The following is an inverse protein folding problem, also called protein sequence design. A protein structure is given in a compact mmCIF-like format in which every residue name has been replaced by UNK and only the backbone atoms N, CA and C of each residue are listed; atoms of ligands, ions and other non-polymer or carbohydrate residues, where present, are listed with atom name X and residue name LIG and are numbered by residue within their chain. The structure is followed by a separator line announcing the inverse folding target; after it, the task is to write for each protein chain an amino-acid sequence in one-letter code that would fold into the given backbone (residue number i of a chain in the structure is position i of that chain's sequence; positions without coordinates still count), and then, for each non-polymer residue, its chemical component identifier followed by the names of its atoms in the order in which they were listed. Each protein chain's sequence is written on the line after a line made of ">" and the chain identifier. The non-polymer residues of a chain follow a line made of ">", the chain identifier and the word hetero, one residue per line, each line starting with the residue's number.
data_IF_575941399551
#
_entry.id   IF_575941399551
#
_cell.length_a   1.000
_cell.length_b   1.000
_cell.length_c   1.000
_cell.angle_alpha   90.00
_cell.angle_beta   90.00
_cell.angle_gamma   90.00
#
_symmetry.space_group_name_H-M   'P 1'
#
loop_
_entity.id
_entity.type
_entity.pdbx_description
1 polymer ?
#
# COMPACT_ATOMS: atom_id res chain seq x y z
N UNK A 1 35.52 -3.42 -3.78
CA UNK A 1 35.68 -4.72 -4.50
C UNK A 1 34.96 -5.72 -3.74
N UNK A 2 35.38 -6.38 -2.22
CA UNK A 2 34.39 -7.10 -1.51
C UNK A 2 32.55 -7.42 -2.03
N UNK A 3 31.85 -5.98 -1.62
CA UNK A 3 30.58 -6.11 -1.86
C UNK A 3 30.19 -5.90 -2.98
N UNK A 4 30.94 -5.24 -4.17
CA UNK A 4 30.22 -5.35 -5.76
C UNK A 4 30.40 -7.00 -6.10
N UNK A 5 31.65 -8.01 -5.64
CA UNK A 5 31.58 -9.24 -6.11
C UNK A 5 30.66 -9.86 -5.52
N UNK A 6 30.08 -9.79 -4.22
CA UNK A 6 29.13 -10.13 -3.57
C UNK A 6 27.65 -10.01 -3.99
N UNK A 7 27.61 -8.78 -4.77
CA UNK A 7 26.39 -8.60 -5.37
C UNK A 7 26.14 -9.46 -6.46
N UNK A 8 27.39 -9.20 -7.46
CA UNK A 8 27.38 -9.73 -8.62
C UNK A 8 26.95 -11.74 -8.36
N UNK A 9 27.55 -12.22 -7.81
CA UNK A 9 27.45 -13.86 -7.15
C UNK A 9 25.91 -13.38 -6.74
N UNK A 10 25.42 -12.58 -5.60
CA UNK A 10 23.83 -13.09 -5.83
C UNK A 10 22.94 -13.00 -7.48
N UNK A 11 23.38 -11.81 -8.04
CA UNK A 11 22.49 -11.35 -9.58
C UNK A 11 22.89 -13.08 -10.62
N UNK A 12 24.20 -13.41 -10.20
CA UNK A 12 24.31 -14.71 -11.17
C UNK A 12 24.28 -16.06 -10.42
N UNK A 13 23.71 -15.94 -9.61
CA UNK A 13 23.36 -17.26 -8.91
C UNK A 13 21.76 -17.23 -8.79
N UNK A 14 21.03 -16.01 -9.42
CA UNK A 14 19.53 -15.92 -9.62
C UNK A 14 19.60 -16.47 -11.60
N UNK A 15 20.45 -16.68 -12.12
CA UNK A 15 20.55 -16.78 -13.24
C UNK A 15 20.76 -18.61 -13.54
N UNK A 16 21.20 -19.03 -12.49
CA UNK A 16 20.77 -20.70 -12.56
C UNK A 16 19.44 -21.31 -12.20
N UNK A 17 19.29 -21.24 -14.03
CA UNK A 17 17.85 -21.88 -14.53
C UNK A 17 18.38 -23.36 -14.00
N UNK A 18 17.40 -23.59 -12.70
CA UNK A 18 16.72 -24.77 -12.82
C UNK A 18 15.74 -25.21 -13.98
N UNK A 19 16.06 -26.68 -14.42
CA UNK A 19 15.99 -27.13 -15.14
C UNK A 19 14.23 -27.73 -14.96
N UNK A 20 13.38 -26.47 -14.67
CA UNK A 20 11.60 -27.09 -14.80
C UNK A 20 11.27 -26.94 -16.04
N UNK A 21 10.34 -28.18 -15.69
CA UNK A 21 9.90 -28.54 -16.66
C UNK A 21 8.71 -27.32 -17.28
N UNK A 22 7.45 -27.34 -19.09
CA UNK A 22 7.32 -26.40 -19.34
C UNK A 22 5.97 -25.47 -18.63
N UNK A 23 5.78 -25.59 -16.97
CA UNK A 23 5.19 -25.11 -16.19
C UNK A 23 5.23 -23.55 -16.68
N UNK A 24 4.49 -22.61 -16.45
CA UNK A 24 4.00 -21.10 -16.49
C UNK A 24 4.74 -20.86 -15.39
N UNK A 25 5.43 -20.56 -15.09
CA UNK A 25 5.72 -20.20 -13.50
C UNK A 25 6.39 -18.70 -13.47
N UNK A 26 5.67 -17.69 -14.63
CA UNK A 26 5.55 -16.33 -14.33
C UNK A 26 4.34 -15.44 -14.32
N UNK A 27 3.53 -14.26 -13.85
CA UNK A 27 2.56 -13.88 -13.98
C UNK A 27 2.81 -12.63 -13.60
N UNK A 28 2.13 -11.73 -14.66
CA UNK A 28 2.33 -10.22 -14.48
C UNK A 28 1.05 -9.70 -14.56
N UNK A 29 0.46 -8.68 -13.59
CA UNK A 29 -0.38 -8.25 -12.62
C UNK A 29 -0.73 -7.41 -13.02
N UNK A 30 -1.89 -6.33 -12.63
CA UNK A 30 -2.24 -4.86 -12.40
C UNK A 30 -3.26 -5.21 -10.83
N UNK A 31 -3.24 -4.19 -10.55
CA UNK A 31 -3.81 -4.20 -9.43
C UNK A 31 -5.29 -3.11 -9.22
N UNK A 32 -6.25 -2.94 -9.73
CA UNK A 32 -7.26 -1.73 -10.56
C UNK A 32 -7.55 -1.11 -8.97
N UNK A 33 -8.00 -2.19 -8.64
CA UNK A 33 -8.77 -1.32 -6.63
C UNK A 33 -7.61 -0.32 -6.09
N UNK A 34 -6.24 -0.31 -6.62
CA UNK A 34 -5.00 0.83 -5.75
C UNK A 34 -5.75 1.63 -6.47
N UNK A 35 -6.20 1.98 -7.85
CA UNK A 35 -6.28 3.32 -8.32
C UNK A 35 -7.32 4.44 -7.64
N UNK A 36 -8.33 3.26 -6.67
CA UNK A 36 -9.33 4.21 -6.14
C UNK A 36 -8.83 4.13 -4.46
N UNK A 37 -8.00 3.89 -4.45
CA UNK A 37 -7.03 3.45 -3.03
C UNK A 37 -7.23 5.29 -1.96
N UNK A 38 -8.04 5.38 -1.39
CA UNK A 38 -8.38 6.75 -0.52
C UNK A 38 -8.42 6.87 0.86
N UNK A 39 -7.82 5.49 1.11
CA UNK A 39 -7.25 5.53 2.95
C UNK A 39 -5.66 5.58 2.45
N UNK A 40 -5.17 5.62 1.34
CA UNK A 40 -3.47 5.98 1.40
C UNK A 40 -3.30 6.97 0.38
N UNK A 41 -2.85 6.49 -0.89
CA UNK A 41 -3.09 7.42 -1.99
C UNK A 41 -3.77 6.23 -3.24
N UNK A 42 -4.06 6.67 -4.29
CA UNK A 42 -4.26 6.35 -5.67
C UNK A 42 -3.31 6.06 -6.66
N UNK A 43 -2.74 4.49 -6.80
CA UNK A 43 -1.88 4.46 -7.99
C UNK A 43 -2.18 3.30 -8.54
N UNK A 44 -1.35 3.41 -10.16
CA UNK A 44 -1.24 2.09 -10.82
C UNK A 44 -0.25 0.99 -9.84
N UNK A 45 -0.76 -0.18 -9.90
CA UNK A 45 0.55 -0.80 -9.10
C UNK A 45 0.57 -1.96 -10.50
N UNK A 46 1.49 -2.64 -10.47
CA UNK A 46 2.21 -3.93 -11.25
C UNK A 46 2.74 -4.47 -10.60
N UNK A 47 2.46 -5.75 -10.82
CA UNK A 47 2.94 -6.96 -9.96
C UNK A 47 3.50 -7.87 -10.73
N UNK A 48 4.51 -8.92 -10.76
CA UNK A 48 5.12 -9.53 -10.98
C UNK A 48 5.45 -11.19 -9.78
N UNK A 49 4.97 -11.90 -10.27
CA UNK A 49 4.81 -13.34 -9.52
C UNK A 49 5.83 -14.17 -10.15
N UNK A 50 6.63 -14.97 -9.54
CA UNK A 50 7.14 -16.08 -9.74
C UNK A 50 6.85 -17.23 -8.90
N UNK A 51 6.32 -18.39 -9.60
CA UNK A 51 5.90 -19.55 -9.05
C UNK A 51 7.57 -20.18 -8.96
N UNK A 52 8.09 -20.15 -7.21
CA UNK A 52 9.48 -20.92 -6.63
C UNK A 52 9.16 -22.37 -6.71
N UNK A 53 8.16 -23.13 -6.34
CA UNK A 53 7.63 -24.52 -7.02
C UNK A 53 6.17 -24.50 -6.62
N UNK A 54 5.41 -25.73 -6.58
CA UNK A 54 4.26 -26.40 -6.36
C UNK A 54 3.33 -25.55 -5.70
N UNK A 55 3.89 -25.13 -4.47
CA UNK A 55 3.44 -24.70 -3.52
C UNK A 55 3.60 -23.23 -2.66
N UNK A 56 4.70 -22.68 -3.54
CA UNK A 56 5.28 -21.69 -3.14
C UNK A 56 5.72 -20.38 -4.28
N UNK A 57 5.26 -19.04 -3.81
CA UNK A 57 5.66 -18.05 -5.09
C UNK A 57 6.03 -17.32 -4.48
N UNK A 58 7.00 -15.98 -5.05
CA UNK A 58 7.17 -14.55 -4.97
C UNK A 58 6.68 -13.84 -6.17
N UNK A 59 5.79 -12.83 -4.57
CA UNK A 59 5.24 -11.87 -5.41
C UNK A 59 6.26 -10.04 -5.53
N UNK A 60 6.47 -9.34 -6.10
CA UNK A 60 7.09 -8.20 -6.33
C UNK A 60 5.82 -7.37 -7.08
N UNK A 61 5.41 -6.13 -6.22
CA UNK A 61 4.47 -5.11 -6.97
C UNK A 61 5.14 -4.14 -6.09
N UNK A 62 4.94 -2.74 -7.52
CA UNK A 62 5.65 -1.36 -7.37
C UNK A 62 4.52 -0.90 -8.09
N UNK A 63 4.23 0.61 -7.42
CA UNK A 63 2.99 1.38 -7.69
C UNK A 63 3.67 2.90 -7.89
N UNK A 64 2.84 3.44 -8.50
CA UNK A 64 3.30 5.03 -9.12
C UNK A 64 1.82 5.28 -8.49
N UNK A 65 2.00 7.38 -8.43
CA UNK A 65 1.04 7.99 -8.05
C UNK A 65 0.49 8.85 -8.89
N UNK A 66 -0.64 8.78 -9.68
CA UNK A 66 -0.92 9.32 -11.21
C UNK A 66 -1.65 10.56 -11.01
N UNK A 67 -2.48 10.40 -9.83
CA UNK A 67 -3.45 11.62 -9.34
C UNK A 67 -3.56 11.60 -8.21
N UNK A 68 -4.33 13.22 -8.08
CA UNK A 68 -4.46 12.84 -6.53
C UNK A 68 -6.02 13.41 -6.28
N UNK A 69 -6.77 12.94 -5.41
CA UNK A 69 -8.13 13.54 -4.86
C UNK A 69 -8.33 14.90 -4.97
N UNK A 70 -7.33 14.97 -3.79
CA UNK A 70 -7.32 16.21 -3.35
C UNK A 70 -6.85 17.68 -3.64
N UNK A 71 -8.51 18.61 -3.88
CA UNK A 71 -8.07 20.07 -4.71
C UNK A 71 -8.18 21.05 -3.27
N UNK A 72 -6.82 21.45 -3.48
CA UNK A 72 -6.21 22.66 -2.45
C UNK A 72 -5.91 23.63 -2.95
N UNK A 73 -6.41 24.82 -2.49
CA UNK A 73 -6.15 26.47 -3.63
C UNK A 73 -4.32 26.45 -3.54
N UNK A 74 -3.85 25.44 -2.96
CA UNK A 74 -2.16 25.96 -2.54
C UNK A 74 -1.65 24.88 -4.00
N UNK A 75 0.23 25.67 -3.91
CA UNK A 75 0.78 24.52 -4.43
C UNK A 75 2.39 24.03 -3.96
N UNK A 76 2.28 24.20 -2.30
CA UNK A 76 3.26 23.96 -1.60
C UNK A 76 3.99 22.65 -1.89
N UNK A 77 3.51 21.51 -2.12
CA UNK A 77 3.93 20.32 -2.80
C UNK A 77 3.50 19.79 -3.86
N UNK A 78 3.96 19.50 -5.16
CA UNK A 78 3.27 18.44 -5.83
C UNK A 78 3.41 17.57 -5.42
N UNK A 79 1.93 16.76 -5.57
CA UNK A 79 1.54 15.27 -5.62
C UNK A 79 2.61 13.94 -6.16
N UNK A 80 3.27 13.26 -5.42
CA UNK A 80 3.82 12.02 -5.72
C UNK A 80 4.01 11.09 -4.90
N UNK A 81 3.68 9.64 -5.39
CA UNK A 81 3.97 8.93 -4.07
C UNK A 81 4.34 7.38 -5.02
N UNK A 82 4.95 6.44 -4.15
CA UNK A 82 5.46 5.68 -4.64
C UNK A 82 4.98 4.26 -3.43
N UNK A 83 5.16 2.99 -4.04
CA UNK A 83 4.79 2.12 -3.32
C UNK A 83 4.91 0.87 -3.57
N UNK A 84 6.00 -0.20 -2.44
CA UNK A 84 6.50 -1.01 -3.42
C UNK A 84 5.88 -2.40 -2.02
N UNK A 85 5.82 -3.49 -2.61
CA UNK A 85 5.46 -4.70 -1.38
C UNK A 85 6.52 -5.94 -1.89
N UNK A 86 6.76 -6.89 -1.53
CA UNK A 86 7.32 -7.63 -1.40
C UNK A 86 6.99 -9.24 -0.95
N UNK A 87 6.20 -10.23 -1.36
CA UNK A 87 4.98 -11.17 -1.01
C UNK A 87 5.73 -12.23 -1.15
N UNK A 88 5.88 -13.14 0.08
CA UNK A 88 6.27 -14.84 -0.10
C UNK A 88 5.21 -15.23 0.38
N UNK A 89 4.75 -16.20 -0.62
CA UNK A 89 3.00 -16.90 -0.62
C UNK A 89 3.30 -18.56 -0.88
N UNK A 90 2.16 -19.23 0.07
CA UNK A 90 2.26 -20.45 0.25
C UNK A 90 0.77 -20.37 0.05
N UNK A 91 0.51 -21.36 -1.45
CA UNK A 91 -0.62 -22.38 -1.44
C UNK A 91 -1.34 -23.19 -0.69
N UNK A 92 -2.14 -23.22 0.22
CA UNK A 92 -2.39 -23.96 1.22
C UNK A 92 -3.19 -25.21 0.84
N UNK A 93 -3.80 -25.26 -0.22
CA UNK A 93 -4.60 -26.65 -0.77
C UNK A 93 -3.67 -27.67 -1.53
N UNK A 94 -2.56 -27.09 -1.84
CA UNK A 94 -1.43 -27.92 -2.65
C UNK A 94 -0.78 -28.50 -1.53
N UNK A 95 -0.51 -27.74 -0.88
CA UNK A 95 0.24 -27.92 0.70
C UNK A 95 -0.38 -28.88 1.50
N UNK A 96 -1.70 -29.21 2.02
CA UNK A 96 -2.73 -29.80 2.32
C UNK A 96 -2.97 -31.08 1.69
N UNK A 97 -2.85 -31.18 0.43
CA UNK A 97 -3.09 -32.24 -0.49
C UNK A 97 -2.00 -32.76 -1.01
N UNK A 98 -0.91 -32.30 -1.11
CA UNK A 98 0.40 -32.99 -1.57
C UNK A 98 -0.41 -33.09 -3.44
N UNK A 99 -0.77 -31.55 -3.73
CA UNK A 99 -0.99 -31.66 -5.02
C UNK A 99 -0.01 -30.77 -6.25
N UNK A 100 0.61 -31.46 -6.85
CA UNK A 100 1.27 -31.34 -7.99
C UNK A 100 0.36 -29.47 -8.81
N UNK A 101 -0.90 -30.63 -9.76
CA UNK A 101 -1.25 -29.78 -11.00
C UNK A 101 -1.68 -28.65 -10.13
N UNK A 102 -1.97 -27.55 -10.41
CA UNK A 102 -3.29 -26.48 -10.53
C UNK A 102 -4.18 -26.32 -10.59
N UNK A 103 -5.50 -26.31 -9.77
CA UNK A 103 -7.02 -26.10 -10.54
C UNK A 103 -6.92 -24.63 -10.60
N UNK A 104 -8.10 -24.75 -11.09
CA UNK A 104 -9.23 -23.27 -11.33
C UNK A 104 -9.42 -22.52 -10.20
N UNK A 105 -8.63 -22.97 -8.57
CA UNK A 105 -8.74 -21.89 -8.00
C UNK A 105 -7.71 -22.07 -6.50
N UNK A 106 -7.07 -21.70 -6.44
CA UNK A 106 -6.13 -22.04 -5.12
C UNK A 106 -6.06 -20.52 -4.31
N UNK A 107 -6.82 -21.05 -2.80
CA UNK A 107 -6.16 -20.49 -1.45
C UNK A 107 -4.72 -20.38 -1.51
N UNK A 108 -4.21 -19.22 -1.16
CA UNK A 108 -2.88 -18.67 -0.43
C UNK A 108 -3.11 -17.74 0.43
N UNK A 109 -1.96 -17.87 1.57
CA UNK A 109 -1.54 -17.25 2.58
C UNK A 109 -0.26 -16.80 2.30
N UNK A 110 0.14 -15.35 2.64
CA UNK A 110 1.07 -14.98 2.30
C UNK A 110 2.09 -13.54 3.62
N UNK A 111 2.76 -13.24 3.73
CA UNK A 111 3.56 -12.48 4.53
C UNK A 111 4.44 -11.71 3.33
N UNK A 112 3.96 -10.55 3.28
CA UNK A 112 3.96 -9.02 2.73
C UNK A 112 4.93 -7.92 4.05
N UNK A 113 6.43 -7.83 3.16
CA UNK A 113 6.64 -6.32 3.33
C UNK A 113 6.40 -5.27 2.38
N UNK A 114 6.17 -4.04 3.16
CA UNK A 114 5.73 -2.97 2.19
C UNK A 114 6.30 -1.66 2.63
N UNK A 115 6.58 -0.90 1.92
CA UNK A 115 7.00 0.54 1.89
C UNK A 115 6.12 1.77 1.37
N UNK A 116 5.35 2.61 1.72
CA UNK A 116 5.17 3.39 0.82
C UNK A 116 5.44 4.73 1.45
N UNK A 117 5.85 5.77 0.33
CA UNK A 117 5.64 6.90 0.80
C UNK A 117 4.70 7.76 -0.38
N UNK A 118 4.72 9.31 0.11
CA UNK A 118 3.84 10.45 -0.73
C UNK A 118 3.50 11.80 -0.05
N UNK A 119 3.73 12.51 -0.96
CA UNK A 119 3.61 13.38 -0.65
C UNK A 119 2.26 14.57 -1.49
N UNK A 120 1.28 15.60 -0.55
CA UNK A 120 0.44 16.21 -1.08
C UNK A 120 0.41 17.50 -0.29
N UNK A 121 -0.69 18.38 -1.07
CA UNK A 121 -1.25 19.24 0.13
C UNK A 121 -2.30 18.50 0.71
N UNK A 122 -2.59 18.95 1.59
CA UNK A 122 -3.88 18.84 2.83
C UNK A 122 -4.43 20.19 2.92
N UNK A 123 -5.90 20.18 3.54
CA UNK A 123 -6.35 20.92 4.02
C UNK A 123 -6.89 19.95 6.02
N UNK A 124 -7.26 21.63 6.92
CA UNK A 124 -7.94 21.05 8.00
C UNK A 124 -8.93 22.10 8.22
N UNK A 125 -9.72 21.95 8.93
CA UNK A 125 -10.99 22.55 9.41
C UNK A 125 -10.44 22.72 10.63
N UNK A 126 -10.23 24.32 11.27
CA UNK A 126 -10.63 23.73 13.01
C UNK A 126 -11.05 25.20 13.75
N UNK A 127 -11.18 24.69 14.53
CA UNK A 127 -11.96 26.41 15.68
C UNK A 127 -11.33 26.25 16.70
N UNK A 128 -11.01 27.61 17.46
CA UNK A 128 -10.71 27.98 18.48
C UNK A 128 -10.73 27.26 20.33
N UNK A 129 -10.12 26.78 20.51
CA UNK A 129 -10.76 26.07 22.17
C UNK A 129 -10.65 27.32 23.00
N UNK A 130 -11.88 28.15 23.19
CA UNK A 130 -12.27 29.56 24.07
C UNK A 130 -12.93 28.94 24.78
N UNK A 131 -13.07 29.33 26.37
CA UNK A 131 -14.01 28.62 26.85
C UNK A 131 -15.29 29.73 27.27
N UNK A 132 -15.64 31.04 26.47
CA UNK A 132 -16.26 31.88 26.65
C UNK A 132 -17.05 32.50 25.36
N UNK A 133 -18.00 31.83 25.22
CA UNK A 133 -19.28 32.44 24.22
C UNK A 133 -19.69 31.24 23.49
N UNK A 134 -20.70 30.70 24.02
CA UNK A 134 -21.35 29.84 23.77
C UNK A 134 -22.42 30.57 22.70
N UNK A 135 -22.75 31.85 22.29
CA UNK A 135 -23.66 32.77 21.71
C UNK A 135 -23.06 33.60 20.84
N UNK A 136 -21.84 33.56 20.45
CA UNK A 136 -21.12 33.68 19.33
C UNK A 136 -20.66 33.24 18.36
N UNK A 137 -20.80 33.83 16.76
CA UNK A 137 -20.35 32.82 15.78
C UNK A 137 -19.41 32.04 15.92
N UNK A 138 -18.98 30.96 15.97
CA UNK A 138 -17.75 30.64 15.79
C UNK A 138 -17.07 30.67 14.45
N UNK A 139 -15.81 31.15 14.34
CA UNK A 139 -15.38 31.35 13.59
C UNK A 139 -14.32 30.10 12.71
N UNK A 140 -14.97 29.52 12.00
CA UNK A 140 -14.48 28.46 11.40
C UNK A 140 -12.68 28.83 10.41
N UNK A 141 -12.32 28.54 11.03
CA UNK A 141 -10.57 28.09 10.30
C UNK A 141 -10.01 27.40 9.28
N UNK A 142 -9.94 27.46 7.73
CA UNK A 142 -9.56 26.53 7.04
C UNK A 142 -7.83 26.78 6.66
N UNK A 143 -6.75 26.05 7.31
CA UNK A 143 -5.90 26.08 6.62
C UNK A 143 -5.11 24.59 5.85
N UNK A 144 -4.14 25.52 4.87
CA UNK A 144 -4.26 24.23 3.72
C UNK A 144 -2.42 24.19 4.06
N UNK A 145 -2.37 22.99 4.28
CA UNK A 145 -0.43 22.70 4.33
C UNK A 145 0.03 21.64 3.65
N UNK A 146 1.10 21.56 3.38
CA UNK A 146 1.64 20.73 2.96
C UNK A 146 2.17 19.06 3.93
N UNK A 147 1.72 17.45 3.53
CA UNK A 147 1.77 16.47 4.01
C UNK A 147 3.09 15.89 3.05
N UNK A 148 3.82 15.15 3.82
CA UNK A 148 5.02 13.99 3.37
C UNK A 148 4.76 12.93 4.53
N UNK A 149 4.40 11.71 3.94
CA UNK A 149 3.67 10.31 4.74
C UNK A 149 4.65 9.07 3.83
N UNK A 150 5.70 8.60 5.00
CA UNK A 150 5.97 7.44 5.02
C UNK A 150 5.83 6.24 6.22
N UNK A 151 5.66 4.97 4.85
CA UNK A 151 4.91 4.03 6.37
C UNK A 151 5.47 2.60 5.56
N UNK A 152 5.96 1.95 6.46
CA UNK A 152 6.20 0.87 6.37
C UNK A 152 5.98 -0.45 7.39
N UNK A 153 6.10 -1.57 6.97
CA UNK A 153 5.08 -2.87 7.71
C UNK A 153 5.46 -3.54 6.69
N UNK A 154 4.52 -4.82 7.85
CA UNK A 154 4.78 -6.16 7.74
C UNK A 154 2.93 -6.66 7.32
N UNK A 155 2.56 -6.58 6.37
CA UNK A 155 1.08 -7.82 6.39
C UNK A 155 1.30 -9.17 6.22
N UNK A 156 0.24 -9.83 7.01
CA UNK A 156 -0.27 -11.14 6.49
C UNK A 156 -1.23 -11.09 5.35
N UNK A 157 -0.99 -11.27 4.34
CA UNK A 157 -1.90 -11.70 3.40
C UNK A 157 -2.94 -13.22 3.25
N UNK A 158 -4.30 -13.12 2.77
CA UNK A 158 -4.87 -14.13 2.20
C UNK A 158 -5.58 -13.85 1.05
N UNK A 159 -5.53 -14.49 0.37
CA UNK A 159 -6.20 -14.66 -1.28
C UNK A 159 -6.72 -16.04 -1.72
N UNK A 160 -7.40 -15.51 -2.27
CA UNK A 160 -8.12 -16.81 -3.49
C UNK A 160 -7.56 -16.31 -5.16
N UNK A 161 -6.44 -17.30 -5.58
CA UNK A 161 -6.01 -16.98 -7.28
C UNK A 161 -6.96 -17.92 -7.99
N UNK A 162 -7.51 -17.07 -8.73
CA UNK A 162 -8.56 -17.95 -9.95
C UNK A 162 -7.95 -17.95 -10.79
N UNK A 163 -7.93 -19.26 -12.04
CA UNK A 163 -6.91 -18.83 -13.17
C UNK A 163 -7.91 -19.58 -13.99
N UNK A 164 -7.93 -18.65 -15.08
CA UNK A 164 -8.77 -19.61 -16.35
C UNK A 164 -7.94 -19.44 -17.79
N UNK A 165 -7.53 -20.25 -18.12
CA UNK A 165 -6.62 -20.61 -18.89
C UNK A 165 -5.04 -19.92 -18.90
N UNK A 166 -4.79 -18.57 -19.22
CA UNK A 166 -3.92 -17.94 -18.85
C UNK A 166 -4.41 -16.57 -17.97
N UNK A 167 -4.95 -16.24 -17.98
CA UNK A 167 -5.73 -14.77 -16.59
C UNK A 167 -5.79 -15.48 -15.53
N UNK A 168 -5.55 -14.30 -14.96
CA UNK A 168 -5.47 -14.25 -13.21
C UNK A 168 -6.64 -13.38 -12.56
N UNK A 169 -7.53 -13.78 -11.56
CA UNK A 169 -8.00 -13.36 -11.18
C UNK A 169 -7.67 -13.15 -9.75
N UNK A 170 -7.81 -12.42 -8.50
CA UNK A 170 -7.40 -12.85 -7.64
C UNK A 170 -7.58 -11.89 -6.39
N UNK A 171 -9.15 -11.51 -5.70
CA UNK A 171 -9.84 -10.91 -4.75
C UNK A 171 -8.10 -11.37 -3.13
N UNK A 172 -7.74 -10.58 -2.81
CA UNK A 172 -7.51 -10.52 -1.14
C UNK A 172 -7.35 -9.71 0.01
N UNK A 173 -7.36 -10.12 0.70
CA UNK A 173 -7.52 -9.38 2.36
C UNK A 173 -5.69 -9.11 2.55
N UNK A 174 -5.50 -8.03 3.51
CA UNK A 174 -4.04 -7.60 4.21
C UNK A 174 -4.79 -7.69 5.21
N UNK A 175 -3.99 -8.17 6.55
CA UNK A 175 -4.12 -7.03 7.98
C UNK A 175 -2.63 -7.58 8.13
N UNK A 176 -1.75 -6.63 8.90
CA UNK A 176 -0.88 -6.27 9.79
C UNK A 176 -0.68 -5.26 10.37
N UNK A 177 0.50 -4.79 10.59
CA UNK A 177 1.23 -3.89 11.58
C UNK A 177 2.19 -2.97 10.38
N UNK A 178 1.78 -1.65 10.75
CA UNK A 178 2.66 -0.34 10.58
C UNK A 178 3.42 0.57 11.09
N UNK A 179 4.27 0.95 10.92
CA UNK A 179 5.06 2.28 11.28
C UNK A 179 4.95 3.42 10.36
N UNK A 180 3.80 4.51 11.11
CA UNK A 180 3.58 5.95 9.86
C UNK A 180 4.48 6.73 10.26
N UNK A 181 5.03 7.56 9.63
CA UNK A 181 5.54 8.59 9.59
C UNK A 181 5.29 10.18 8.78
N UNK A 182 4.41 10.87 9.36
CA UNK A 182 3.69 11.88 9.24
C UNK A 182 4.90 13.34 9.22
N UNK A 183 4.80 14.34 8.58
CA UNK A 183 5.78 15.33 8.47
C UNK A 183 5.07 16.64 7.83
N UNK A 184 4.91 17.43 8.36
CA UNK A 184 3.82 18.91 7.56
C UNK A 184 4.66 19.91 7.28
N UNK A 185 3.77 20.56 6.77
CA UNK A 185 5.07 22.14 6.42
C UNK A 185 4.06 23.36 6.53
N UNK A 186 4.20 24.27 6.33
CA UNK A 186 3.13 25.50 6.79
C UNK A 186 1.80 24.93 7.70
N UNK A 187 1.72 24.37 8.41
CA UNK A 187 0.86 24.12 9.16
C UNK A 187 0.79 25.48 10.41
N UNK A 188 -0.45 26.09 10.10
CA UNK A 188 -0.60 27.21 11.24
C UNK A 188 -1.80 26.55 12.40
N UNK A 189 -2.14 25.42 12.05
CA UNK A 189 -3.16 24.41 13.36
C UNK A 189 -2.11 24.42 14.48
N UNK A 190 -2.28 24.35 15.63
CA UNK A 190 -1.93 24.13 16.85
C UNK A 190 -2.97 23.41 17.85
N UNK A 191 -2.73 22.03 18.68
CA UNK A 191 -3.65 21.24 19.10
C UNK A 191 -3.65 21.82 20.51
N UNK A 192 -2.62 22.37 20.95
CA UNK A 192 -3.12 23.02 21.74
C UNK A 192 -3.95 24.59 22.20
N UNK A 193 -4.26 24.82 21.20
CA UNK A 193 -5.18 25.88 21.15
C UNK A 193 -6.64 25.99 20.22
N UNK A 194 -6.15 24.67 19.36
CA UNK A 194 -7.50 24.76 18.30
C UNK A 194 -7.91 23.20 18.65
N UNK A 195 -9.17 22.97 17.81
CA UNK A 195 -10.04 21.82 18.52
C UNK A 195 -10.42 21.87 16.73
N UNK A 196 -10.59 20.22 16.52
CA UNK A 196 -10.99 19.78 14.88
C UNK A 196 -12.18 19.63 14.83
N UNK A 197 -12.61 20.62 14.09
CA UNK A 197 -14.21 21.03 13.85
C UNK A 197 -14.48 19.73 12.80
N UNK A 198 -15.33 18.43 13.76
CA UNK A 198 -15.62 17.01 12.90
C UNK A 198 -16.69 16.25 12.48
N UNK A 199 -17.24 17.97 11.96
CA UNK A 199 -18.60 17.70 11.22
C UNK A 199 -18.83 17.32 9.56
N UNK A 200 -17.24 17.30 8.82
CA UNK A 200 -17.39 17.13 7.52
C UNK A 200 -16.44 15.63 7.12
N UNK A 201 -15.65 15.31 7.61
CA UNK A 201 -14.77 13.92 6.85
C UNK A 201 -14.53 13.16 7.79
N UNK A 202 -14.54 11.98 7.34
CA UNK A 202 -14.05 10.33 8.30
C UNK A 202 -12.70 10.36 8.21
N UNK A 203 -11.85 10.89 8.14
CA UNK A 203 -10.58 11.01 7.64
C UNK A 203 -9.79 12.58 8.24
N UNK A 204 -10.62 13.60 8.81
CA UNK A 204 -9.88 14.86 9.03
C UNK A 204 -8.74 14.44 10.43
N UNK A 205 -7.95 15.13 9.83
CA UNK A 205 -6.91 15.17 11.10
C UNK A 205 -5.61 13.23 10.40
N UNK A 206 -5.89 12.60 9.84
CA UNK A 206 -5.14 11.75 8.88
C UNK A 206 -4.02 12.17 8.70
N UNK A 207 -3.77 13.23 8.29
CA UNK A 207 -3.14 14.27 7.44
C UNK A 207 -1.89 14.61 8.73
N UNK A 208 -2.06 14.76 10.06
CA UNK A 208 -1.55 15.38 11.26
C UNK A 208 -0.18 14.77 11.51
N UNK A 209 0.79 15.17 12.08
CA UNK A 209 2.13 14.49 12.76
C UNK A 209 1.68 13.79 13.77
N UNK A 210 0.81 14.14 14.42
CA UNK A 210 0.55 13.41 15.77
C UNK A 210 -0.14 11.92 15.18
N UNK A 211 -0.86 11.75 14.57
CA UNK A 211 -0.91 10.21 13.90
C UNK A 211 -0.26 9.69 13.30
N UNK A 212 1.06 9.80 13.47
CA UNK A 212 2.50 9.54 13.32
C UNK A 212 2.53 8.16 14.39
N UNK A 213 3.14 7.05 13.86
CA UNK A 213 3.41 5.80 15.60
C UNK A 213 2.79 4.91 14.39
N UNK A 214 2.82 3.79 15.31
CA UNK A 214 2.67 2.25 15.18
C UNK A 214 1.01 2.01 14.91
N UNK A 215 0.58 1.43 14.00
CA UNK A 215 -0.72 0.89 14.03
C UNK A 215 -1.16 -0.05 13.42
N UNK A 216 -2.34 -0.32 13.13
CA UNK A 216 -2.90 -1.98 12.83
C UNK A 216 -3.12 -1.26 10.69
N UNK A 217 -2.85 -2.04 10.15
CA UNK A 217 -2.67 -2.16 8.93
C UNK A 217 -3.75 -2.86 8.39
N UNK A 218 -4.68 -2.48 7.46
CA UNK A 218 -5.80 -3.60 7.30
C UNK A 218 -6.28 -2.83 5.56
N UNK A 219 -6.66 -3.55 4.82
CA UNK A 219 -6.74 -3.68 3.57
C UNK A 219 -7.21 -4.62 2.11
N UNK A 220 -8.00 -4.10 1.26
CA UNK A 220 -8.89 -4.70 0.38
C UNK A 220 -7.97 -5.18 -0.94
N UNK A 221 -7.93 -6.15 -1.76
CA UNK A 221 -7.66 -5.75 -3.38
C UNK A 221 -8.04 -6.88 -4.12
N UNK A 222 -7.75 -6.81 -5.42
CA UNK A 222 -8.29 -7.61 -6.25
C UNK A 222 -6.93 -7.39 -7.24
N UNK A 223 -6.56 -7.98 -7.81
CA UNK A 223 -5.34 -8.00 -9.10
C UNK A 223 -5.93 -8.92 -10.35
N UNK A 224 -5.80 -8.31 -11.29
CA UNK A 224 -6.26 -8.73 -12.35
C UNK A 224 -4.95 -9.08 -13.33
N UNK A 225 -4.30 -10.30 -14.34
CA UNK A 225 -3.25 -10.81 -14.88
C UNK A 225 -3.43 -11.82 -15.67
N UNK A 226 -1.64 -11.85 -16.51
CA UNK A 226 -1.44 -13.09 -17.28
C UNK A 226 -0.50 -13.54 -16.93
N UNK A 227 -0.46 -14.97 -16.79
CA UNK A 227 0.44 -16.41 -16.96
C UNK A 227 1.27 -16.97 -17.72
N UNK A 228 2.30 -16.36 -18.26
CA UNK A 228 3.43 -16.92 -19.52
C UNK A 228 4.47 -17.71 -18.83
#
# INVERSE_FOLDING_TARGET
>A
MKRTIVILIVMLSACVYSQESKERNWGIKINPVQLIDIASFPTLQLSVERKINYYSSLNIEVGYQLYDFTNTDTIFLKPKGFKTNIEGRIYLQKLFNSRVKSKRSELYAGIQVFYRENQRNSFIEYVPIDPINEDEYIDEYLDDFGVKKTAKGINLTVGNQFSFARFILEPFVVFGYMNRKTINSDLEYDESKHSLNMNHAFFLGSDLESNSGDMFNFGLGCRLGYRF
#
